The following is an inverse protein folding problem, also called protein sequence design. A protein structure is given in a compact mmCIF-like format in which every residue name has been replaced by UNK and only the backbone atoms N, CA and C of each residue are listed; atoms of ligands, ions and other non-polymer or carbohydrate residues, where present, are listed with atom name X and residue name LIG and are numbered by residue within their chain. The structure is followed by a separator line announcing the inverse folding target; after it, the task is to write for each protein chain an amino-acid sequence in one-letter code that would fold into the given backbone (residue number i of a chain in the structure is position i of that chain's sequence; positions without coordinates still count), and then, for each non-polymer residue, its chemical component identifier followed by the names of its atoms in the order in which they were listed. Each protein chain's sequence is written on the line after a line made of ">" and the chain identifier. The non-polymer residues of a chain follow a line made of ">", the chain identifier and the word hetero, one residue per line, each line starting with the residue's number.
data_IF_198198515988
#
_entry.id   IF_198198515988
#
_cell.length_a   1.000
_cell.length_b   1.000
_cell.length_c   1.000
_cell.angle_alpha   90.00
_cell.angle_beta   90.00
_cell.angle_gamma   90.00
#
_symmetry.space_group_name_H-M   'P 1'
#
loop_
_entity.id
_entity.type
_entity.pdbx_description
1 polymer ?
#
# COMPACT_ATOMS: atom_id res chain seq x y z
N UNK A 1 -8.16 -15.83 6.45
CA UNK A 1 -7.69 -14.59 5.87
C UNK A 1 -6.33 -15.23 5.53
N UNK A 2 -6.39 -14.34 4.86
CA UNK A 2 -4.68 -14.82 3.64
C UNK A 2 -3.62 -14.15 4.69
N UNK A 3 -2.75 -14.95 4.79
CA UNK A 3 -1.55 -15.17 5.29
C UNK A 3 0.04 -15.23 4.71
N UNK A 4 1.04 -15.28 4.50
CA UNK A 4 2.22 -15.50 4.45
C UNK A 4 3.06 -15.61 5.20
N UNK A 5 4.04 -16.06 5.58
CA UNK A 5 5.36 -16.06 6.40
C UNK A 5 6.68 -15.60 5.32
N UNK A 6 7.43 -14.37 5.84
CA UNK A 6 8.18 -13.93 5.10
C UNK A 6 9.51 -13.74 6.23
N UNK A 7 10.48 -13.88 5.51
CA UNK A 7 12.06 -13.78 6.02
C UNK A 7 13.14 -13.17 5.28
N UNK A 8 13.32 -12.00 5.55
CA UNK A 8 15.19 -11.26 5.61
C UNK A 8 16.12 -12.57 4.58
N UNK A 9 16.28 -12.45 3.37
CA UNK A 9 17.44 -13.33 2.88
C UNK A 9 19.10 -13.34 3.30
N UNK A 10 19.01 -11.91 3.45
CA UNK A 10 19.88 -11.62 3.68
C UNK A 10 19.88 -9.92 4.63
N UNK A 11 20.93 -9.60 5.32
CA UNK A 11 21.10 -8.55 6.36
C UNK A 11 21.13 -9.01 7.62
N UNK A 12 21.14 -8.14 8.83
CA UNK A 12 21.38 -8.26 10.05
C UNK A 12 19.66 -9.19 10.75
N UNK A 13 18.52 -8.89 9.87
CA UNK A 13 17.52 -9.55 10.22
C UNK A 13 17.15 -10.94 9.67
N UNK A 14 18.46 -11.18 9.24
CA UNK A 14 18.11 -12.80 8.27
C UNK A 14 18.22 -13.60 9.56
N UNK A 15 16.70 -15.02 9.05
CA UNK A 15 16.26 -15.54 9.68
C UNK A 15 15.13 -15.24 10.61
N UNK A 16 14.98 -14.33 11.14
CA UNK A 16 13.60 -13.50 11.93
C UNK A 16 12.65 -14.19 10.86
N UNK A 17 11.42 -14.51 11.67
CA UNK A 17 10.37 -15.30 11.24
C UNK A 17 9.26 -13.86 10.87
N UNK A 18 8.62 -13.21 9.97
CA UNK A 18 7.91 -12.50 10.33
C UNK A 18 6.34 -13.16 9.53
N UNK A 19 5.11 -12.51 9.93
CA UNK A 19 3.77 -13.86 9.70
C UNK A 19 2.80 -12.14 9.28
N UNK A 20 2.93 -12.27 8.04
CA UNK A 20 1.91 -10.67 7.66
C UNK A 20 0.60 -11.55 6.69
N UNK A 21 -0.23 -11.02 7.32
CA UNK A 21 -1.72 -11.28 7.21
C UNK A 21 -2.41 -10.14 6.76
N UNK A 22 -3.24 -10.49 5.76
CA UNK A 22 -3.96 -9.72 4.74
C UNK A 22 -5.33 -9.06 5.48
N UNK A 23 -5.04 -7.56 5.59
CA UNK A 23 -6.28 -7.06 6.15
C UNK A 23 -7.76 -7.28 5.94
N UNK A 24 -8.88 -7.10 6.90
CA UNK A 24 -10.18 -7.81 6.78
C UNK A 24 -10.65 -7.05 5.52
N UNK A 25 -11.90 -7.55 4.99
CA UNK A 25 -12.20 -6.87 3.89
C UNK A 25 -12.87 -5.37 3.98
N UNK A 26 -13.49 -5.21 4.77
CA UNK A 26 -13.57 -3.81 5.22
C UNK A 26 -12.73 -3.14 5.66
N UNK A 27 -11.70 -3.02 6.57
CA UNK A 27 -10.31 -2.69 6.57
C UNK A 27 -9.65 -2.09 5.41
N UNK A 28 -9.23 -3.50 4.63
CA UNK A 28 -8.57 -2.98 3.26
C UNK A 28 -9.01 -2.02 2.24
N UNK A 29 -10.76 -1.94 2.27
CA UNK A 29 -11.11 -1.30 2.01
C UNK A 29 -11.44 0.26 1.82
N UNK A 30 -11.31 0.83 3.08
CA UNK A 30 -11.38 1.57 3.86
C UNK A 30 -9.60 2.55 3.72
N UNK A 31 -8.87 1.74 3.95
CA UNK A 31 -7.32 1.91 4.04
C UNK A 31 -7.01 2.32 2.16
N UNK A 32 -7.34 1.42 1.66
CA UNK A 32 -7.70 1.94 -0.14
C UNK A 32 -8.01 3.08 -0.28
N UNK A 33 -8.95 3.70 0.17
CA UNK A 33 -9.56 4.01 -0.70
C UNK A 33 -9.19 5.62 0.06
N UNK A 34 -8.58 5.88 1.60
CA UNK A 34 -8.13 6.71 1.84
C UNK A 34 -6.91 7.49 1.08
N UNK A 35 -6.20 6.13 0.95
CA UNK A 35 -4.61 6.59 0.12
C UNK A 35 -5.32 6.59 -1.19
N UNK A 36 -6.17 6.33 -2.46
CA UNK A 36 -6.55 6.46 -3.36
C UNK A 36 -6.69 7.80 -3.92
N UNK A 37 -7.91 8.65 -2.81
CA UNK A 37 -8.48 9.74 -2.38
C UNK A 37 -7.23 10.96 -2.19
N UNK A 38 -6.19 10.38 -1.50
CA UNK A 38 -5.10 11.32 -0.75
C UNK A 38 -4.02 11.37 -2.09
N UNK A 39 -3.94 10.59 -3.03
CA UNK A 39 -2.99 10.79 -4.11
C UNK A 39 -3.77 11.42 -5.31
N UNK A 40 -5.35 11.23 -5.15
CA UNK A 40 -6.41 12.08 -6.25
C UNK A 40 -5.88 13.48 -6.09
N UNK A 41 -5.96 14.05 -4.54
CA UNK A 41 -6.06 15.03 -3.81
C UNK A 41 -4.43 15.44 -4.62
N UNK A 42 -3.22 14.77 -4.10
CA UNK A 42 -1.84 15.40 -4.52
C UNK A 42 -1.46 15.32 -5.73
N UNK A 43 -2.49 15.05 -6.81
CA UNK A 43 -1.71 15.20 -8.25
C UNK A 43 -3.08 14.82 -9.06
N UNK A 44 -3.86 16.00 -9.90
CA UNK A 44 -4.56 16.14 -11.11
C UNK A 44 -4.04 15.67 -12.37
N UNK A 45 -3.02 14.55 -12.39
CA UNK A 45 -2.78 13.93 -13.51
C UNK A 45 -1.62 12.67 -13.44
N UNK A 46 -2.21 11.58 -12.41
CA UNK A 46 -1.63 10.40 -12.44
C UNK A 46 -2.87 9.61 -13.06
N UNK A 47 -2.80 9.07 -14.62
CA UNK A 47 -4.01 8.37 -15.40
C UNK A 47 -4.13 7.22 -14.50
N UNK A 48 -5.72 6.79 -14.70
CA UNK A 48 -6.02 5.30 -14.31
C UNK A 48 -4.88 4.69 -14.57
N UNK A 49 -4.58 4.96 -15.56
CA UNK A 49 -3.87 3.28 -16.39
C UNK A 49 -2.42 3.35 -16.16
N UNK A 50 -2.01 4.78 -15.40
CA UNK A 50 -0.45 5.54 -15.26
C UNK A 50 -0.18 4.02 -13.58
N UNK A 51 -1.48 4.68 -12.41
CA UNK A 51 -1.80 3.63 -11.43
C UNK A 51 -1.99 1.97 -11.44
N UNK A 52 -2.78 1.64 -12.85
CA UNK A 52 -2.67 0.24 -12.42
C UNK A 52 -1.75 0.06 -13.36
N UNK A 53 -0.81 0.47 -14.20
CA UNK A 53 0.45 -0.05 -14.83
C UNK A 53 1.93 -0.02 -13.30
N UNK A 54 1.58 1.25 -12.93
CA UNK A 54 2.14 1.15 -11.73
C UNK A 54 2.16 0.06 -10.54
N UNK A 55 1.08 -0.26 -10.25
CA UNK A 55 0.46 -1.63 -9.09
C UNK A 55 0.81 -2.78 -10.14
N UNK A 56 0.31 -2.65 -11.34
CA UNK A 56 0.71 -4.23 -12.25
C UNK A 56 1.76 -4.35 -12.29
N UNK A 57 2.65 -3.44 -12.71
CA UNK A 57 4.28 -4.27 -13.66
C UNK A 57 5.52 -3.58 -12.14
N UNK A 58 5.49 -3.93 -10.61
CA UNK A 58 6.80 -3.56 -9.98
C UNK A 58 6.35 -3.71 -9.00
N UNK A 59 7.03 -5.31 -8.37
CA UNK A 59 6.56 -5.13 -6.91
C UNK A 59 7.63 -4.18 -5.95
N UNK A 60 8.34 -3.39 -6.27
CA UNK A 60 9.23 -2.18 -5.47
C UNK A 60 8.97 -1.12 -6.04
N UNK A 61 8.41 -0.54 -6.93
CA UNK A 61 7.69 0.29 -7.48
C UNK A 61 6.60 1.26 -6.96
N UNK A 62 5.47 -0.07 -6.38
CA UNK A 62 4.59 0.58 -6.06
C UNK A 62 4.27 1.66 -4.79
N UNK A 63 5.74 1.43 -3.85
CA UNK A 63 5.94 2.17 -2.85
C UNK A 63 6.18 3.54 -2.89
N UNK A 64 6.64 3.74 -4.29
CA UNK A 64 6.99 5.24 -4.87
C UNK A 64 5.53 6.19 -4.48
N UNK A 65 4.13 5.82 -4.85
CA UNK A 65 3.14 6.15 -5.08
C UNK A 65 2.92 6.73 -3.45
N UNK A 66 3.99 6.42 -2.46
CA UNK A 66 3.24 6.82 -1.24
C UNK A 66 4.38 8.09 -0.96
N UNK A 67 5.08 8.42 -1.99
CA UNK A 67 5.98 9.95 -1.89
C UNK A 67 4.98 10.55 -2.41
N UNK A 68 3.96 10.95 -3.12
CA UNK A 68 3.21 11.72 -3.46
C UNK A 68 1.78 12.29 -1.70
N UNK A 69 2.06 11.52 -0.81
CA UNK A 69 1.25 11.55 0.23
C UNK A 69 1.99 12.94 0.99
N UNK A 70 0.63 13.43 1.46
CA UNK A 70 1.70 14.71 2.89
C UNK A 70 2.18 13.23 4.12
N UNK A 71 3.24 13.99 4.89
CA UNK A 71 3.95 13.10 6.04
C UNK A 71 2.71 12.30 6.69
N UNK A 72 1.17 12.81 7.27
CA UNK A 72 0.63 12.34 7.88
C UNK A 72 -0.36 11.02 7.63
N UNK A 73 -0.79 11.24 5.84
CA UNK A 73 -1.17 10.26 5.11
C UNK A 73 -0.21 9.46 4.64
N UNK A 74 0.85 9.30 4.62
CA UNK A 74 1.92 8.17 4.44
C UNK A 74 2.71 7.36 5.66
N UNK A 75 2.84 7.99 6.71
CA UNK A 75 2.71 7.90 8.37
C UNK A 75 1.34 6.76 8.45
N UNK A 76 -0.14 7.68 8.30
CA UNK A 76 -1.11 6.46 8.19
C UNK A 76 -0.94 5.53 7.45
N UNK A 77 -1.04 5.31 6.37
CA UNK A 77 -0.73 4.65 5.02
C UNK A 77 0.30 3.11 5.20
N UNK A 78 1.38 3.75 5.78
CA UNK A 78 2.61 3.05 6.15
C UNK A 78 2.38 1.97 7.30
N UNK A 79 1.71 2.62 8.13
CA UNK A 79 1.05 1.91 9.77
C UNK A 79 0.03 1.07 9.66
N UNK A 80 -1.27 1.29 8.41
CA UNK A 80 -1.69 0.38 8.33
C UNK A 80 -1.60 -0.90 7.75
N UNK A 81 0.10 -0.95 6.54
CA UNK A 81 0.50 -1.75 6.62
C UNK A 81 1.25 -2.73 7.42
N UNK A 82 1.84 -1.86 8.04
CA UNK A 82 2.73 -2.93 9.46
C UNK A 82 2.27 -3.46 10.64
N UNK A 83 0.52 -2.93 10.40
CA UNK A 83 -0.61 -3.96 11.55
C UNK A 83 -0.91 -4.93 10.78
N UNK A 84 -0.59 -5.11 9.65
CA UNK A 84 -0.66 -6.44 9.00
C UNK A 84 0.38 -7.52 9.62
N UNK A 85 1.39 -6.44 10.34
CA UNK A 85 2.93 -7.81 10.28
C UNK A 85 2.88 -7.84 12.00
N UNK A 86 2.93 -8.99 12.29
CA UNK A 86 3.56 -10.01 13.52
C UNK A 86 4.84 -10.52 13.43
N UNK A 87 5.61 -10.87 14.27
CA UNK A 87 7.04 -11.18 14.38
C UNK A 87 6.52 -12.83 15.09
N UNK A 88 7.10 -14.04 14.97
CA UNK A 88 7.35 -15.11 15.84
C UNK A 88 9.17 -15.05 16.01
N UNK A 89 8.99 -14.65 17.18
CA UNK A 89 10.36 -14.59 18.03
C UNK A 89 11.05 -16.20 18.35
N UNK A 90 10.19 -17.16 18.44
CA UNK A 90 11.07 -18.39 19.03
C UNK A 90 10.02 -19.60 17.68
N UNK A 91 10.02 -19.41 16.83
CA UNK A 91 9.49 -20.17 15.73
C UNK A 91 9.90 -22.01 15.89
N UNK A 92 10.42 -22.30 16.76
CA UNK A 92 10.56 -23.64 17.21
C UNK A 92 9.73 -23.80 18.71
N UNK A 93 8.82 -23.15 19.20
CA UNK A 93 8.22 -23.12 20.23
C UNK A 93 6.82 -22.87 19.67
N UNK A 94 5.97 -23.49 19.58
CA UNK A 94 4.43 -23.94 19.13
C UNK A 94 3.59 -22.61 20.10
N UNK A 95 3.93 -23.04 21.71
CA UNK A 95 3.17 -22.56 22.38
C UNK A 95 3.80 -20.29 22.54
N UNK A 96 4.63 -20.48 22.00
CA UNK A 96 4.67 -18.30 21.73
C UNK A 96 4.11 -18.21 20.30
N UNK A 97 3.31 -17.25 20.47
CA UNK A 97 2.51 -16.68 19.57
C UNK A 97 3.01 -15.54 18.74
N UNK A 98 3.06 -15.49 17.49
CA UNK A 98 3.35 -14.36 16.72
C UNK A 98 2.85 -13.38 17.15
N UNK A 99 3.60 -11.93 17.86
CA UNK A 99 2.98 -10.73 18.11
C UNK A 99 3.26 -9.47 17.34
N UNK A 100 2.53 -8.26 17.54
CA UNK A 100 3.15 -6.76 17.24
C UNK A 100 4.74 -6.84 17.44
N UNK A 101 4.95 -6.22 16.24
CA UNK A 101 6.28 -5.52 16.05
C UNK A 101 6.92 -4.17 17.39
N UNK A 102 7.73 -4.09 17.73
CA UNK A 102 8.18 -3.15 18.48
C UNK A 102 9.56 -2.80 17.97
N UNK A 103 10.29 -1.76 18.51
CA UNK A 103 11.64 -1.19 17.39
C UNK A 103 12.85 -2.16 17.89
N UNK A 104 12.93 -3.07 18.73
CA UNK A 104 13.77 -3.93 18.93
C UNK A 104 13.44 -4.97 17.82
N UNK A 105 12.90 -4.97 17.38
CA UNK A 105 12.74 -6.58 16.39
C UNK A 105 13.14 -6.52 15.10
N UNK A 106 13.81 -5.26 14.70
CA UNK A 106 14.43 -4.59 13.36
C UNK A 106 15.72 -4.33 13.15
N UNK A 107 16.56 -4.70 12.63
CA UNK A 107 17.73 -3.60 12.88
C UNK A 107 18.46 -3.05 11.54
N UNK A 108 17.55 -4.41 10.33
CA UNK A 108 18.48 -3.50 9.11
C UNK A 108 17.16 -2.90 8.83
N UNK A 109 17.63 -1.61 7.90
CA UNK A 109 16.88 -0.44 7.52
C UNK A 109 15.91 -1.19 6.37
N UNK A 110 15.93 -2.49 5.32
CA UNK A 110 15.47 -2.63 4.21
C UNK A 110 14.24 -3.38 4.90
N UNK A 111 14.58 -4.15 6.10
CA UNK A 111 13.66 -4.93 6.75
C UNK A 111 12.25 -4.24 6.92
N UNK A 112 11.94 -2.87 7.16
CA UNK A 112 10.62 -2.39 7.15
C UNK A 112 9.93 -2.10 5.84
N UNK A 113 10.69 -1.57 5.11
CA UNK A 113 9.70 -1.46 3.19
C UNK A 113 9.80 -2.37 3.11
N UNK A 114 10.74 -3.78 3.21
CA UNK A 114 10.07 -4.61 2.59
C UNK A 114 8.80 -5.59 2.77
N UNK A 115 8.31 -5.65 4.34
CA UNK A 115 7.32 -5.95 5.16
C UNK A 115 6.30 -5.48 4.63
N UNK A 116 6.74 -3.72 4.57
CA UNK A 116 5.79 -3.25 3.60
C UNK A 116 4.74 -3.72 2.55
N UNK A 117 6.08 -3.69 1.45
CA UNK A 117 5.97 -4.12 0.15
C UNK A 117 5.11 -5.55 0.38
N UNK A 118 5.68 -6.73 1.13
CA UNK A 118 4.80 -7.58 0.86
C UNK A 118 3.40 -7.72 1.59
N UNK A 119 3.13 -6.76 2.63
CA UNK A 119 1.57 -6.59 3.20
C UNK A 119 0.80 -5.53 1.99
N UNK A 120 1.84 -4.72 0.80
CA UNK A 120 0.64 -3.93 0.63
C UNK A 120 -0.19 -5.21 -0.57
N UNK A 121 1.19 -6.22 -1.24
CA UNK A 121 1.33 -7.39 -2.20
C UNK A 121 -0.44 -7.97 -1.90
N UNK A 122 0.02 -8.33 -0.53
CA UNK A 122 -1.43 -9.34 0.32
C UNK A 122 -3.36 -8.27 -0.19
N UNK A 123 -2.89 -6.85 0.20
CA UNK A 123 -3.92 -5.93 -0.04
C UNK A 123 -4.46 -5.16 -1.29
N UNK A 124 -2.83 -5.36 -2.50
CA UNK A 124 -3.48 -4.87 -3.81
C UNK A 124 -4.48 -4.83 -4.47
N UNK A 125 -5.50 -5.70 -4.28
CA UNK A 125 -6.75 -6.41 -5.13
C UNK A 125 -7.62 -4.43 -4.72
N UNK A 126 -7.80 -4.77 -2.99
CA UNK A 126 -8.58 -3.62 -3.18
C UNK A 126 -7.89 -2.50 -2.81
N UNK A 127 -6.95 -2.01 -3.21
CA UNK A 127 -6.26 -0.95 -4.04
C UNK A 127 -6.77 -0.64 -5.60
N UNK A 128 -6.76 -1.89 -6.24
CA UNK A 128 -7.12 -1.51 -7.38
C UNK A 128 -8.69 -1.18 -7.76
N UNK A 129 -9.79 -1.73 -6.46
CA UNK A 129 -10.71 -1.93 -6.54
C UNK A 129 -11.56 -0.17 -6.14
N UNK A 130 -10.52 0.82 -5.35
CA UNK A 130 -10.99 1.79 -4.74
C UNK A 130 -10.09 2.54 -6.23
N UNK A 131 -9.47 2.52 -6.76
CA UNK A 131 -8.49 3.38 -8.01
C UNK A 131 -9.94 3.32 -8.80
N UNK A 132 -10.44 1.81 -9.17
CA UNK A 132 -11.99 1.91 -10.22
C UNK A 132 -12.96 2.62 -9.64
N UNK A 133 -13.01 2.84 -8.77
CA UNK A 133 -14.15 3.69 -7.79
C UNK A 133 -13.80 5.28 -7.95
N UNK A 134 -12.79 5.37 -7.96
CA UNK A 134 -12.55 6.70 -7.36
C UNK A 134 -12.16 7.60 -8.60
N UNK A 135 -11.23 6.92 -9.63
CA UNK A 135 -10.51 7.85 -10.90
C UNK A 135 -11.87 8.06 -11.88
N UNK A 136 -12.53 7.53 -12.00
CA UNK A 136 -13.50 7.73 -13.10
C UNK A 136 -14.34 9.04 -12.71
N UNK A 137 -14.58 9.35 -11.56
CA UNK A 137 -15.44 10.61 -11.00
C UNK A 137 -14.24 11.70 -11.35
N UNK A 138 -12.97 11.46 -10.54
CA UNK A 138 -11.88 12.49 -10.84
C UNK A 138 -11.68 13.06 -11.83
N UNK A 139 -11.24 12.21 -13.09
CA UNK A 139 -11.42 12.26 -14.42
C UNK A 139 -12.27 13.45 -15.16
N UNK A 140 -13.59 12.66 -14.95
CA UNK A 140 -15.17 13.59 -15.46
C UNK A 140 -15.03 15.03 -14.59
N UNK A 141 -14.65 15.18 -13.50
CA UNK A 141 -14.58 16.58 -12.44
C UNK A 141 -13.40 17.55 -13.03
N UNK A 142 -12.40 16.41 -13.83
CA UNK A 142 -11.27 17.63 -14.66
C UNK A 142 -11.50 18.16 -16.19
N UNK A 143 -12.69 17.58 -16.35
CA UNK A 143 -13.00 18.03 -17.71
C UNK A 143 -13.14 19.35 -17.71
N UNK A 144 -12.80 20.81 -18.60
CA UNK A 144 -13.08 22.22 -18.44
C UNK A 144 -14.10 22.23 -19.66
N UNK A 145 -15.38 23.01 -18.86
CA UNK A 145 -15.83 23.29 -20.28
C UNK A 145 -15.54 23.99 -21.06
N UNK A 146 -14.55 23.41 -22.21
CA UNK A 146 -14.53 23.74 -23.28
C UNK A 146 -14.88 23.39 -24.91
N UNK A 147 -16.53 23.60 -24.82
CA UNK A 147 -17.27 23.46 -25.97
C UNK A 147 -18.36 24.65 -25.82
N UNK A 148 -17.37 25.42 -26.12
CA UNK A 148 -18.79 27.04 -26.76
C UNK A 148 -17.84 26.74 -28.29
N UNK A 149 -18.73 26.04 -28.96
CA UNK A 149 -18.31 26.75 -30.61
C UNK A 149 -18.80 27.95 -30.70
N UNK A 150 -17.86 28.70 -31.57
CA UNK A 150 -17.97 29.97 -32.53
C UNK A 150 -18.01 29.33 -33.64
N UNK A 151 -18.68 29.48 -34.60
CA UNK A 151 -18.70 28.89 -35.82
C UNK A 151 -17.76 30.44 -36.84
N UNK A 152 -16.91 30.11 -36.97
CA UNK A 152 -16.36 31.32 -38.13
C UNK A 152 -16.83 31.23 -39.31
N UNK A 153 -17.64 32.32 -39.54
CA UNK A 153 -18.27 32.83 -40.97
C UNK A 153 -17.11 33.11 -41.60
#
# INVERSE_FOLDING_TARGET
>A
MKSLEWSPSTGEDAGKRFIITRMSAFTADRWARDIVRALARAGSRTPKEALEVGIAGLAGQSMALFGHLTDDECEKAFQGLLDCVMIDRDPGNAEVQASKLTELDISDATTLPALRAEAFKLNVDFFKAAISQIYPLVEALRTPESEHQAPNA
#
